data_IF_942799862689
#
_entry.id   IF_942799862689
#
_cell.length_a   1.000
_cell.length_b   1.000
_cell.length_c   1.000
_cell.angle_alpha   90.00
_cell.angle_beta   90.00
_cell.angle_gamma   90.00
#
_symmetry.space_group_name_H-M   'P 1'
#
loop_
_entity.id
_entity.type
_entity.pdbx_description
1 polymer ?
#
# COMPACT_ATOMS: atom_id res chain seq x y z
N UNK A 1 -86.25 -23.37 -5.63
CA UNK A 1 -84.94 -24.03 -4.45
C UNK A 1 -84.24 -22.58 -5.04
N UNK A 2 -83.92 -21.77 -3.88
CA UNK A 2 -83.10 -20.63 -4.02
C UNK A 2 -81.73 -20.61 -3.61
N UNK A 3 -80.90 -19.93 -4.38
CA UNK A 3 -79.35 -19.35 -3.93
C UNK A 3 -78.57 -20.06 -3.97
N UNK A 4 -77.21 -20.18 -4.41
CA UNK A 4 -76.62 -18.66 -4.38
C UNK A 4 -74.71 -19.38 -5.34
N UNK A 5 -74.61 -18.80 -6.20
CA UNK A 5 -72.88 -18.82 -6.43
C UNK A 5 -72.04 -18.36 -5.14
N UNK A 6 -71.60 -18.92 -4.75
CA UNK A 6 -69.77 -18.53 -4.43
C UNK A 6 -68.73 -17.97 -5.03
N UNK A 7 -68.57 -16.60 -5.26
CA UNK A 7 -67.73 -15.56 -6.02
C UNK A 7 -66.25 -16.02 -5.04
N UNK A 8 -65.39 -16.70 -5.79
CA UNK A 8 -64.04 -16.88 -4.73
C UNK A 8 -63.33 -15.59 -5.15
N UNK A 9 -63.16 -14.55 -5.03
CA UNK A 9 -62.10 -13.50 -4.90
C UNK A 9 -60.49 -13.99 -5.33
N UNK A 10 -60.50 -13.91 -6.40
CA UNK A 10 -58.75 -14.06 -6.75
C UNK A 10 -58.04 -12.86 -6.54
N UNK A 11 -57.04 -12.72 -5.28
CA UNK A 11 -56.50 -11.25 -4.89
C UNK A 11 -55.62 -11.71 -5.79
N UNK A 12 -55.24 -10.68 -6.57
CA UNK A 12 -53.76 -10.26 -7.10
C UNK A 12 -53.23 -9.60 -5.98
N UNK A 13 -51.87 -10.33 -5.60
CA UNK A 13 -50.88 -9.77 -4.95
C UNK A 13 -50.14 -9.03 -5.83
N UNK A 14 -49.84 -7.73 -6.46
CA UNK A 14 -49.25 -7.30 -7.04
C UNK A 14 -47.37 -7.34 -6.76
N UNK A 15 -47.16 -8.62 -7.81
CA UNK A 15 -45.56 -8.67 -8.18
C UNK A 15 -45.41 -7.33 -8.84
N UNK A 16 -44.21 -6.11 -7.98
CA UNK A 16 -43.99 -5.02 -8.10
C UNK A 16 -43.35 -4.33 -6.65
N UNK A 17 -42.28 -4.83 -6.43
CA UNK A 17 -40.94 -5.01 -6.07
C UNK A 17 -39.73 -5.84 -6.08
N UNK A 18 -39.99 -5.70 -6.91
CA UNK A 18 -37.90 -5.76 -7.37
C UNK A 18 -37.50 -4.57 -7.81
N UNK A 19 -37.34 -3.57 -6.96
CA UNK A 19 -36.69 -2.32 -8.22
C UNK A 19 -35.04 -2.90 -8.47
N UNK A 20 -34.75 -3.11 -9.43
CA UNK A 20 -33.30 -3.19 -9.62
C UNK A 20 -32.51 -2.61 -8.57
N UNK A 21 -31.92 -2.70 -8.30
CA UNK A 21 -30.36 -2.67 -7.20
C UNK A 21 -29.54 -2.91 -8.13
N UNK A 22 -29.44 -2.13 -9.12
CA UNK A 22 -28.36 -2.00 -9.73
C UNK A 22 -26.93 -1.33 -9.03
N UNK A 23 -26.30 -2.26 -7.93
CA UNK A 23 -25.30 -1.99 -7.09
C UNK A 23 -24.29 -1.69 -7.93
N UNK A 24 -23.70 -0.70 -8.40
CA UNK A 24 -22.76 -0.41 -9.62
C UNK A 24 -21.32 -1.11 -8.75
N UNK A 25 -20.78 -1.83 -8.70
CA UNK A 25 -20.13 -2.80 -8.34
C UNK A 25 -18.36 -1.74 -8.27
N UNK A 26 -18.68 -0.98 -9.34
CA UNK A 26 -17.54 0.03 -9.54
C UNK A 26 -17.91 1.76 -8.21
N UNK A 27 -19.04 2.11 -7.66
CA UNK A 27 -19.55 2.81 -7.12
C UNK A 27 -19.06 1.99 -5.49
N UNK A 28 -19.22 0.70 -5.25
CA UNK A 28 -19.13 0.14 -4.00
C UNK A 28 -17.82 -0.39 -3.96
N UNK A 29 -16.89 -0.33 -4.67
CA UNK A 29 -15.42 -0.40 -4.62
C UNK A 29 -15.02 1.18 -4.61
N UNK A 30 -15.39 2.29 -4.72
CA UNK A 30 -14.94 3.19 -4.71
C UNK A 30 -15.46 3.88 -3.37
N UNK A 31 -16.72 3.65 -3.07
CA UNK A 31 -17.10 3.89 -1.35
C UNK A 31 -16.05 3.14 -0.17
N UNK A 32 -15.67 2.03 -0.66
CA UNK A 32 -15.00 0.82 0.35
C UNK A 32 -13.48 1.47 -0.03
N UNK A 33 -13.12 1.85 -0.76
CA UNK A 33 -11.65 2.31 -0.70
C UNK A 33 -11.37 3.93 -0.01
N UNK A 34 -13.00 4.87 -0.25
CA UNK A 34 -12.09 6.28 0.60
C UNK A 34 -12.26 5.93 1.75
N UNK A 35 -12.97 5.40 3.04
CA UNK A 35 -12.72 5.45 4.17
C UNK A 35 -11.48 4.96 4.74
N UNK A 36 -11.08 3.90 3.85
CA UNK A 36 -9.93 3.27 4.47
C UNK A 36 -8.52 3.99 4.03
N UNK A 37 -8.64 4.60 2.91
CA UNK A 37 -7.89 5.35 2.78
C UNK A 37 -7.23 6.52 3.39
N UNK A 38 -8.54 7.34 3.68
CA UNK A 38 -8.55 8.61 4.49
C UNK A 38 -8.13 7.92 6.17
N UNK A 39 -8.49 6.87 6.40
CA UNK A 39 -7.73 6.05 7.42
C UNK A 39 -6.33 6.21 7.26
N UNK A 40 -5.83 5.16 6.59
CA UNK A 40 -4.07 5.38 5.93
C UNK A 40 -3.44 6.55 5.72
N UNK A 41 -4.35 7.80 5.55
CA UNK A 41 -3.19 8.79 4.95
C UNK A 41 -3.21 9.88 6.39
N UNK A 42 -3.77 9.54 7.67
CA UNK A 42 -4.27 10.31 8.81
C UNK A 42 -3.65 9.60 10.21
N UNK A 43 -4.04 8.55 10.14
CA UNK A 43 -3.57 7.82 11.32
C UNK A 43 -2.19 6.87 11.10
N UNK A 44 -1.71 6.46 9.94
CA UNK A 44 -0.55 5.58 9.84
C UNK A 44 0.50 5.97 10.02
N UNK A 45 0.40 7.53 9.40
CA UNK A 45 2.22 8.34 9.03
C UNK A 45 2.67 8.52 10.55
N UNK A 46 2.06 8.77 11.54
CA UNK A 46 2.18 9.20 12.72
C UNK A 46 3.13 8.42 13.67
N UNK A 47 2.84 6.65 13.25
CA UNK A 47 2.65 5.50 13.96
C UNK A 47 4.36 5.13 13.53
N UNK A 48 4.30 5.58 11.67
CA UNK A 48 5.98 5.03 11.09
C UNK A 48 6.62 5.92 11.29
N UNK A 49 6.53 7.34 11.75
CA UNK A 49 7.16 8.24 12.26
C UNK A 49 7.73 8.32 13.53
N UNK A 50 6.97 7.75 14.26
CA UNK A 50 7.35 7.86 15.60
C UNK A 50 8.83 6.20 15.67
N UNK A 51 7.88 5.41 15.05
CA UNK A 51 9.40 4.04 15.10
C UNK A 51 10.33 4.80 14.68
N UNK A 52 10.32 5.26 13.13
CA UNK A 52 11.54 5.60 12.54
C UNK A 52 12.00 6.73 13.24
N UNK A 53 11.69 7.86 14.24
CA UNK A 53 12.40 8.43 14.52
C UNK A 53 13.07 8.17 16.46
N UNK A 54 12.36 6.43 16.62
CA UNK A 54 12.98 5.81 17.22
C UNK A 54 14.32 4.78 17.15
N UNK A 55 14.62 4.92 15.36
CA UNK A 55 15.30 4.45 15.41
C UNK A 55 16.70 4.52 14.91
N UNK A 56 16.45 6.34 14.54
CA UNK A 56 17.86 7.13 14.03
C UNK A 56 17.21 8.44 13.81
N UNK A 57 17.71 8.92 13.06
CA UNK A 57 17.64 10.45 12.66
C UNK A 57 17.55 10.69 11.21
N UNK A 58 17.21 12.28 10.65
CA UNK A 58 16.86 12.42 9.66
C UNK A 58 15.69 11.58 8.32
N UNK A 59 14.38 11.49 9.58
CA UNK A 59 13.35 10.39 8.76
C UNK A 59 12.60 11.48 8.17
N UNK A 60 12.40 10.91 6.98
CA UNK A 60 11.61 11.43 5.67
C UNK A 60 10.31 10.51 5.22
N UNK A 61 9.28 10.42 4.91
CA UNK A 61 8.28 9.48 4.70
C UNK A 61 7.25 10.22 3.47
N UNK A 62 6.75 10.11 2.00
CA UNK A 62 5.60 10.58 1.66
C UNK A 62 4.59 9.56 1.79
N UNK A 63 3.43 9.71 2.84
CA UNK A 63 2.15 9.12 3.70
C UNK A 63 1.73 8.79 2.52
N UNK A 64 1.57 8.52 1.04
CA UNK A 64 1.04 7.63 -0.13
C UNK A 64 2.30 6.78 0.00
N UNK A 65 3.18 6.45 0.27
CA UNK A 65 3.71 5.19 0.25
C UNK A 65 3.47 4.28 1.54
N UNK A 66 2.51 4.41 2.13
CA UNK A 66 1.41 3.16 2.61
C UNK A 66 0.49 2.88 2.00
N UNK A 67 0.99 1.23 1.58
CA UNK A 67 -0.16 0.58 0.99
C UNK A 67 -0.52 -0.47 1.26
N UNK A 68 -1.72 -1.02 1.00
CA UNK A 68 -2.37 -2.01 1.24
C UNK A 68 -1.46 -2.96 0.77
N UNK A 69 -1.06 -4.41 1.45
CA UNK A 69 -0.07 -5.49 1.26
C UNK A 69 -0.50 -6.75 1.90
N UNK A 70 -0.01 -8.13 1.22
CA UNK A 70 -0.28 -9.35 1.83
C UNK A 70 0.73 -10.13 2.44
N UNK A 71 0.98 -10.33 3.85
CA UNK A 71 2.00 -10.81 4.34
C UNK A 71 1.60 -11.91 5.00
N UNK A 72 2.20 -13.36 4.14
CA UNK A 72 1.87 -14.48 5.37
C UNK A 72 0.30 -14.82 4.79
N UNK A 73 -0.02 -14.22 4.27
CA UNK A 73 -2.09 -14.45 3.86
C UNK A 73 -3.15 -13.93 4.96
N UNK A 74 -2.09 -12.78 5.50
CA UNK A 74 -2.78 -11.64 6.21
C UNK A 74 -2.40 -10.15 5.56
N UNK A 75 -3.95 -9.67 5.96
CA UNK A 75 -3.78 -8.31 5.32
C UNK A 75 -3.71 -7.54 6.19
N UNK A 76 -2.00 -6.75 5.62
CA UNK A 76 -1.47 -5.60 6.74
C UNK A 76 -1.18 -4.68 5.96
N UNK A 77 -0.67 -3.69 6.60
CA UNK A 77 -0.16 -2.01 5.16
C UNK A 77 1.24 -2.39 5.21
N UNK A 78 1.96 -2.05 3.59
CA UNK A 78 3.26 -2.24 4.26
C UNK A 78 3.89 -0.07 3.81
N UNK A 79 4.49 0.05 4.51
CA UNK A 79 5.01 1.49 4.44
C UNK A 79 6.27 1.31 4.45
N UNK A 80 6.98 2.66 3.06
CA UNK A 80 8.73 2.75 3.07
C UNK A 80 8.42 4.22 3.75
N UNK A 81 9.87 4.29 4.03
CA UNK A 81 10.33 5.72 4.95
C UNK A 81 11.44 5.20 4.62
N UNK A 82 12.38 6.88 4.78
CA UNK A 82 13.79 7.11 4.66
C UNK A 82 14.46 7.68 6.09
N UNK A 83 15.84 6.95 6.46
CA UNK A 83 16.42 7.36 7.72
C UNK A 83 17.60 7.03 7.73
N UNK A 84 18.42 7.91 8.95
CA UNK A 84 20.28 7.79 8.42
C UNK A 84 20.06 7.09 10.05
N UNK A 85 19.88 5.64 10.09
CA UNK A 85 20.03 4.91 10.75
C UNK A 85 21.32 5.03 12.07
N UNK A 86 22.26 5.52 11.26
CA UNK A 86 23.76 5.73 12.26
C UNK A 86 23.73 7.57 12.63
N UNK A 87 22.99 8.59 12.07
CA UNK A 87 22.80 9.72 12.51
C UNK A 87 24.08 10.48 12.12
N UNK A 88 24.49 9.90 11.34
CA UNK A 88 25.76 10.72 10.62
C UNK A 88 25.55 12.06 10.15
N UNK A 89 24.42 12.36 9.51
CA UNK A 89 23.64 13.86 8.84
C UNK A 89 24.41 13.86 7.39
N UNK A 90 25.06 12.70 6.72
CA UNK A 90 25.66 13.09 5.34
C UNK A 90 24.48 12.80 4.53
N UNK A 91 23.63 13.44 3.45
CA UNK A 91 22.66 12.97 2.50
C UNK A 91 22.99 11.26 2.09
N UNK A 92 24.01 10.90 1.77
CA UNK A 92 24.17 9.74 1.44
C UNK A 92 23.97 8.48 2.38
N UNK A 93 23.82 8.66 4.07
CA UNK A 93 23.33 7.85 4.68
C UNK A 93 22.26 7.16 4.90
N UNK A 94 21.54 8.57 4.49
CA UNK A 94 19.77 8.32 4.51
C UNK A 94 19.15 7.06 3.27
N UNK A 95 18.69 6.19 3.67
CA UNK A 95 18.33 5.23 3.33
C UNK A 95 16.68 4.57 3.36
N UNK A 96 16.37 4.31 2.19
CA UNK A 96 14.66 3.41 2.19
C UNK A 96 14.64 2.18 3.39
N UNK A 97 13.66 2.18 4.35
CA UNK A 97 13.36 1.16 4.79
C UNK A 97 12.16 0.88 4.91
N UNK A 98 11.59 -0.35 5.14
CA UNK A 98 10.56 -0.93 4.92
C UNK A 98 9.56 -1.53 6.62
N UNK A 99 8.67 -0.78 6.67
CA UNK A 99 7.73 -1.01 8.18
C UNK A 99 6.62 -2.05 7.31
N UNK A 100 6.10 -3.09 8.29
CA UNK A 100 4.67 -3.43 7.90
C UNK A 100 4.14 -2.67 9.38
N UNK A 101 2.61 -2.88 9.36
CA UNK A 101 1.87 -2.60 10.25
C UNK A 101 0.92 -3.33 10.17
N UNK A 102 0.35 -3.73 11.53
CA UNK A 102 -0.59 -4.72 11.43
C UNK A 102 -2.07 -4.20 12.49
N UNK A 103 -3.02 -4.37 12.17
CA UNK A 103 -4.11 -3.98 12.96
C UNK A 103 -4.17 -5.45 14.32
N UNK A 104 -4.49 -4.56 15.63
CA UNK A 104 -4.56 -5.29 17.02
C UNK A 104 -6.16 -5.55 16.37
N UNK A 105 -6.83 -6.50 17.56
CA UNK A 105 -8.58 -7.11 17.31
C UNK A 105 -9.03 -5.79 18.10
N UNK A 106 -8.26 -4.88 18.92
CA UNK A 106 -8.87 -3.52 19.40
C UNK A 106 -9.19 -2.17 18.58
N UNK A 107 -8.68 -2.65 16.95
CA UNK A 107 -8.69 -1.80 16.23
C UNK A 107 -7.56 -0.69 16.03
N UNK A 108 -6.82 -0.86 17.23
CA UNK A 108 -5.31 0.24 16.74
C UNK A 108 -4.10 -0.53 15.78
N UNK A 109 -3.36 0.42 15.47
CA UNK A 109 -2.22 -0.17 14.55
C UNK A 109 -1.09 -0.32 15.54
N UNK A 110 0.07 -1.15 14.56
CA UNK A 110 1.23 -1.09 15.21
C UNK A 110 2.11 -1.76 14.61
N UNK A 111 3.36 -1.43 14.71
CA UNK A 111 4.47 -2.02 13.77
C UNK A 111 4.78 -3.58 14.47
N UNK A 112 4.83 -4.14 12.94
CA UNK A 112 5.64 -5.54 13.30
C UNK A 112 6.73 -5.60 13.36
N UNK A 113 7.62 -5.36 14.37
CA UNK A 113 9.23 -5.46 14.77
C UNK A 113 10.02 -6.18 13.76
N UNK A 114 9.63 -7.56 13.50
CA UNK A 114 10.12 -8.72 13.03
C UNK A 114 10.20 -8.47 11.59
N UNK A 115 9.51 -7.98 10.63
CA UNK A 115 9.70 -7.11 9.63
C UNK A 115 10.03 -5.70 9.12
N UNK A 116 10.21 -5.28 10.29
CA UNK A 116 10.64 -3.63 10.14
C UNK A 116 11.99 -2.54 10.56
N UNK A 117 12.49 -3.48 11.23
CA UNK A 117 13.88 -3.46 11.81
C UNK A 117 14.88 -2.73 10.46
N UNK A 118 16.09 -1.99 10.66
CA UNK A 118 16.54 -1.57 9.23
C UNK A 118 17.13 -2.60 9.16
N UNK A 119 17.81 -3.92 9.60
CA UNK A 119 18.50 -5.32 9.14
C UNK A 119 17.46 -5.84 7.91
N UNK A 120 16.10 -5.50 8.15
CA UNK A 120 14.89 -6.05 7.21
C UNK A 120 15.06 -5.72 6.21
N UNK A 121 15.70 -4.14 5.76
CA UNK A 121 15.76 -3.38 4.59
C UNK A 121 17.08 -4.02 4.26
N UNK A 122 17.35 -4.13 2.32
CA UNK A 122 19.00 -4.51 1.86
C UNK A 122 19.14 -2.91 1.95
N UNK A 123 20.51 -3.21 1.74
CA UNK A 123 21.11 -1.76 1.87
C UNK A 123 21.19 -1.43 0.43
N UNK A 124 21.22 -2.46 -0.63
CA UNK A 124 20.95 -2.41 -2.03
C UNK A 124 19.52 -1.75 -2.96
N UNK A 125 18.81 -0.93 -2.02
CA UNK A 125 17.29 -0.67 -2.04
C UNK A 125 17.43 0.11 -3.15
N UNK A 126 16.83 1.50 -4.05
CA UNK A 126 17.78 2.46 -4.75
C UNK A 126 17.79 3.19 -3.61
N UNK A 127 17.85 5.04 -3.52
CA UNK A 127 18.19 5.72 -3.20
C UNK A 127 17.09 6.34 -2.32
N UNK A 128 16.09 6.48 -3.06
CA UNK A 128 15.39 6.84 -3.01
C UNK A 128 13.78 6.55 -3.65
N UNK A 129 13.00 6.53 -2.41
CA UNK A 129 11.22 5.55 -3.45
C UNK A 129 10.74 6.53 -3.35
N UNK A 130 9.66 7.23 -4.11
CA UNK A 130 8.50 7.94 -4.84
C UNK A 130 7.35 7.17 -4.75
N UNK A 131 7.10 6.11 -5.24
CA UNK A 131 6.40 5.26 -4.96
C UNK A 131 6.38 4.11 -4.58
N UNK A 132 5.39 3.18 -4.14
CA UNK A 132 5.12 1.86 -4.21
C UNK A 132 3.59 1.51 -4.47
N UNK A 133 3.89 0.59 -5.49
CA UNK A 133 2.45 -0.39 -5.60
C UNK A 133 2.38 -1.76 -5.99
N UNK A 134 1.42 -2.32 -5.67
CA UNK A 134 0.96 -3.77 -6.79
C UNK A 134 1.05 -3.97 -7.86
N UNK A 135 1.44 -5.04 -8.71
CA UNK A 135 1.26 -5.15 -10.18
C UNK A 135 1.51 -6.68 -10.01
N UNK A 136 0.41 -7.32 -10.71
CA UNK A 136 0.43 -8.57 -11.36
C UNK A 136 0.77 -9.66 -9.68
N UNK A 137 -0.08 -9.16 -8.68
CA UNK A 137 0.34 -9.18 -6.82
C UNK A 137 1.89 -9.42 -6.82
N UNK A 138 3.09 -8.65 -7.45
CA UNK A 138 4.21 -8.32 -7.35
C UNK A 138 4.51 -6.80 -6.34
N UNK A 139 5.28 -7.03 -5.54
CA UNK A 139 5.63 -5.19 -5.15
C UNK A 139 6.65 -4.56 -5.75
N UNK A 140 5.90 -3.62 -6.89
CA UNK A 140 7.09 -2.63 -7.23
C UNK A 140 7.26 -1.34 -6.77
N UNK A 141 8.09 -0.47 -7.35
CA UNK A 141 8.61 0.76 -6.65
C UNK A 141 8.80 1.47 -7.69
N UNK A 142 8.84 2.88 -7.73
CA UNK A 142 9.71 3.70 -8.64
C UNK A 142 10.54 5.08 -7.37
N UNK A 143 11.13 5.34 -8.13
CA UNK A 143 12.63 5.67 -7.49
C UNK A 143 14.06 6.43 -7.79
N UNK A 144 14.86 6.96 -7.31
CA UNK A 144 16.07 7.36 -7.40
C UNK A 144 17.38 6.17 -7.24
N UNK A 145 18.14 6.37 -8.28
CA UNK A 145 19.34 5.99 -7.39
C UNK A 145 20.91 6.40 -8.48
N UNK A 146 22.02 6.35 -7.66
CA UNK A 146 23.01 7.10 -8.13
C UNK A 146 23.36 6.50 -9.88
N UNK A 147 23.79 7.67 -10.58
CA UNK A 147 24.30 7.55 -11.71
C UNK A 147 25.95 7.32 -11.90
N UNK A 148 26.46 7.16 -12.61
CA UNK A 148 28.03 7.43 -12.80
C UNK A 148 28.38 8.37 -12.11
N UNK A 149 27.81 9.37 -12.77
CA UNK A 149 28.29 11.00 -12.70
C UNK A 149 27.87 11.36 -11.08
N UNK A 150 26.72 10.27 -10.52
CA UNK A 150 26.15 11.28 -9.26
C UNK A 150 27.30 11.03 -7.81
N UNK A 151 28.21 10.46 -8.12
CA UNK A 151 29.03 9.95 -7.00
C UNK A 151 28.96 11.31 -5.46
N UNK A 152 29.11 12.35 -5.73
CA UNK A 152 29.31 13.38 -5.08
C UNK A 152 27.70 13.77 -4.01
N UNK A 153 26.84 14.06 -4.31
CA UNK A 153 26.05 14.12 -3.67
C UNK A 153 24.26 13.19 -3.56
N UNK A 154 23.57 12.69 -5.19
CA UNK A 154 22.01 13.02 -5.05
C UNK A 154 22.13 12.08 -5.95
N UNK A 155 21.73 11.06 -6.04
CA UNK A 155 20.93 10.42 -6.67
C UNK A 155 19.77 10.89 -7.63
N UNK A 156 19.95 10.58 -9.23
CA UNK A 156 19.17 11.38 -10.43
C UNK A 156 18.56 10.83 -11.48
N UNK A 157 19.29 8.92 -11.27
CA UNK A 157 18.66 7.97 -12.28
C UNK A 157 17.21 7.38 -11.70
N UNK A 158 16.19 8.07 -12.38
CA UNK A 158 15.11 7.33 -12.44
C UNK A 158 15.02 5.56 -13.18
N UNK A 159 14.27 5.01 -11.78
CA UNK A 159 14.42 3.72 -11.87
C UNK A 159 12.79 2.96 -11.53
N UNK A 160 12.53 1.43 -12.01
CA UNK A 160 11.71 1.04 -11.51
C UNK A 160 11.79 -0.67 -11.09
N UNK A 161 11.12 -1.06 -10.18
CA UNK A 161 11.73 -2.54 -10.05
C UNK A 161 10.82 -2.96 -9.21
N UNK A 162 11.17 -4.26 -8.80
CA UNK A 162 10.81 -5.16 -7.73
C UNK A 162 11.06 -5.54 -6.44
N UNK A 163 10.41 -5.10 -5.26
CA UNK A 163 10.56 -5.46 -4.05
C UNK A 163 10.22 -7.17 -3.63
N UNK A 164 10.89 -7.83 -3.01
CA UNK A 164 10.55 -9.27 -2.73
C UNK A 164 10.94 -9.43 -1.04
N UNK A 165 10.09 -9.98 -0.21
CA UNK A 165 10.57 -10.44 0.88
C UNK A 165 11.17 -11.84 1.02
N UNK A 166 12.76 -11.59 1.34
CA UNK A 166 13.39 -12.67 1.05
C UNK A 166 14.10 -12.97 2.43
N UNK A 167 13.65 -14.37 2.83
CA UNK A 167 14.65 -14.40 4.49
C UNK A 167 14.32 -13.48 5.81
N UNK A 168 13.22 -12.74 5.29
CA UNK A 168 12.56 -11.87 6.64
C UNK A 168 13.43 -10.27 6.03
N UNK A 169 14.11 -10.40 4.58
CA UNK A 169 14.81 -8.81 4.18
C UNK A 169 14.23 -8.58 3.00
N UNK A 170 13.64 -7.72 3.06
CA UNK A 170 13.01 -6.86 1.68
C UNK A 170 14.52 -6.37 1.05
N UNK A 171 14.18 -7.13 -0.32
CA UNK A 171 15.39 -6.92 -1.50
C UNK A 171 15.26 -6.23 -2.67
N UNK A 172 15.83 -6.03 -3.19
CA UNK A 172 15.50 -5.84 -4.82
C UNK A 172 15.64 -6.80 -5.79
N UNK A 173 14.76 -6.94 -6.41
CA UNK A 173 15.00 -8.29 -7.47
C UNK A 173 14.84 -8.00 -8.81
N UNK A 174 15.35 -6.67 -8.80
CA UNK A 174 14.84 -6.32 -10.67
C UNK A 174 15.05 -5.17 -10.65
N UNK A 175 15.60 -4.58 -11.03
CA UNK A 175 15.42 -2.61 -11.36
C UNK A 175 15.61 -2.79 -12.72
N UNK A 176 15.14 -1.89 -13.44
CA UNK A 176 14.84 -1.21 -14.47
C UNK A 176 15.41 0.33 -14.67
N UNK A 177 16.18 1.19 -15.78
CA UNK A 177 15.55 2.65 -15.76
C UNK A 177 14.32 2.72 -16.34
N UNK A 178 13.44 3.48 -16.10
CA UNK A 178 11.82 4.30 -15.80
C UNK A 178 11.54 3.92 -17.04
N UNK A 179 12.53 4.59 -18.34
CA UNK A 179 12.41 4.53 -19.94
C UNK A 179 11.73 3.40 -20.43
N UNK A 180 11.40 1.90 -19.87
CA UNK A 180 11.47 0.76 -19.78
C UNK A 180 9.97 -0.03 -19.38
N UNK A 181 9.24 0.78 -19.36
CA UNK A 181 7.90 0.27 -18.83
C UNK A 181 7.00 0.15 -20.08
N UNK A 182 6.75 -0.63 -20.31
CA UNK A 182 5.86 -1.57 -21.67
C UNK A 182 4.43 -0.59 -21.10
N UNK A 183 4.15 0.82 -22.06
CA UNK A 183 3.03 1.24 -21.96
C UNK A 183 1.54 0.57 -22.03
N UNK A 184 1.71 -0.73 -21.78
CA UNK A 184 0.31 -1.89 -22.14
C UNK A 184 -0.36 -2.08 -20.53
N UNK A 185 -0.43 -0.69 -20.04
CA UNK A 185 -1.77 -1.09 -19.25
C UNK A 185 -2.40 -0.07 -19.76
N UNK A 186 -3.53 -0.27 -20.89
CA UNK A 186 -4.81 0.20 -20.79
C UNK A 186 -6.00 0.39 -19.12
N UNK A 187 -6.71 1.88 -19.37
CA UNK A 187 -7.65 1.37 -18.07
C UNK A 187 -8.68 -0.09 -18.23
#
# INVERSE_FOLDING_TARGET
MRFKAFWMALSLLPLSCLADIKVDLADYIAQASEPKRAEISTKLPPIVEQFGKSLGCSFSMDPRNIIPYQLEGKSVFLAVYELDVGCSGTPTATRPLMAILRQSPGGDYFIDADYSMPKQSSTELPKHISSLFIRNDDLWYQGLTFKAADASCCPTLDVTGRIALENGVWKEHQRMPLERIPSTVTP
#
